data_IF_376224540283
#
_entry.id   IF_376224540283
#
_cell.length_a   1.000
_cell.length_b   1.000
_cell.length_c   1.000
_cell.angle_alpha   90.00
_cell.angle_beta   90.00
_cell.angle_gamma   90.00
#
_symmetry.space_group_name_H-M   'P 1'
#
loop_
_entity.id
_entity.type
_entity.pdbx_description
1 polymer ?
#
# COMPACT_ATOMS: atom_id res chain seq x y z
N UNK A 1 5.20 15.11 8.40
CA UNK A 1 4.33 14.00 7.56
C UNK A 1 5.01 13.05 7.00
N UNK A 2 4.09 11.52 6.86
CA UNK A 2 4.33 10.82 6.13
C UNK A 2 3.40 9.78 5.68
N UNK A 3 4.02 9.47 4.55
CA UNK A 3 3.07 8.48 3.57
C UNK A 3 2.70 7.34 3.74
N UNK A 4 2.01 6.19 3.52
CA UNK A 4 1.79 4.69 3.62
C UNK A 4 1.09 4.63 2.69
N UNK A 5 1.88 3.32 1.69
CA UNK A 5 1.32 3.22 0.81
C UNK A 5 0.91 1.62 1.03
N UNK A 6 -0.04 0.80 0.47
CA UNK A 6 -0.27 -0.96 0.84
C UNK A 6 -1.24 -1.49 -0.55
N UNK A 7 -0.65 -2.13 -1.08
CA UNK A 7 -0.82 -2.76 -2.41
C UNK A 7 -1.07 -4.39 -2.36
N UNK A 8 -2.57 -4.58 -2.51
CA UNK A 8 -2.53 -6.18 -2.01
C UNK A 8 -2.49 -6.95 -3.54
N UNK A 9 -1.25 -7.28 -3.55
CA UNK A 9 -0.91 -8.48 -4.60
C UNK A 9 -1.67 -9.64 -4.45
N UNK A 10 -1.86 -9.70 -6.35
CA UNK A 10 -2.17 -11.39 -6.78
C UNK A 10 -3.86 -11.64 -6.66
N UNK A 11 -4.25 -10.46 -6.19
CA UNK A 11 -6.04 -10.76 -6.16
C UNK A 11 -6.29 -11.43 -7.51
N UNK A 12 -5.95 -10.87 -8.82
CA UNK A 12 -6.44 -11.20 -10.47
C UNK A 12 -6.41 -12.84 -9.97
N UNK A 13 -5.39 -14.03 -9.54
CA UNK A 13 -5.10 -15.33 -10.09
C UNK A 13 -6.89 -15.54 -9.09
N UNK A 14 -6.35 -15.05 -7.33
CA UNK A 14 -7.60 -15.78 -6.93
C UNK A 14 -9.11 -15.63 -7.16
N UNK A 15 -9.13 -13.96 -7.84
CA UNK A 15 -10.71 -14.13 -8.69
C UNK A 15 -11.34 -14.41 -9.57
N UNK A 16 -10.30 -15.02 -10.12
CA UNK A 16 -10.46 -15.72 -11.24
C UNK A 16 -10.61 -17.35 -11.29
N UNK A 17 -10.45 -17.79 -9.66
CA UNK A 17 -10.84 -18.66 -9.13
C UNK A 17 -11.96 -18.66 -8.09
N UNK A 18 -12.84 -17.75 -7.68
CA UNK A 18 -14.00 -17.75 -6.81
C UNK A 18 -14.92 -17.06 -8.01
N UNK A 19 -16.38 -16.99 -7.16
CA UNK A 19 -17.27 -16.30 -7.72
C UNK A 19 -16.90 -14.47 -6.88
N UNK A 20 -17.14 -13.49 -7.77
CA UNK A 20 -17.13 -12.06 -7.99
C UNK A 20 -17.01 -11.43 -6.51
N UNK A 21 -18.45 -12.04 -5.97
CA UNK A 21 -18.63 -11.89 -4.71
C UNK A 21 -18.00 -12.40 -3.58
N UNK A 22 -18.03 -13.47 -3.77
CA UNK A 22 -16.63 -13.59 -2.87
C UNK A 22 -14.88 -13.43 -2.92
N UNK A 23 -14.87 -12.93 -4.12
CA UNK A 23 -13.62 -12.20 -4.31
C UNK A 23 -13.91 -10.77 -3.96
N UNK A 24 -14.82 -9.97 -3.72
CA UNK A 24 -14.80 -8.80 -2.97
C UNK A 24 -14.66 -8.69 -1.93
N UNK A 25 -15.80 -10.06 -1.24
CA UNK A 25 -15.59 -9.91 0.33
C UNK A 25 -14.23 -10.25 0.71
N UNK A 26 -13.21 -10.94 0.28
CA UNK A 26 -12.01 -11.34 0.76
C UNK A 26 -11.11 -10.03 0.95
N UNK A 27 -11.41 -9.22 -0.42
CA UNK A 27 -10.68 -7.96 -0.82
C UNK A 27 -11.44 -6.91 0.54
N UNK A 28 -12.15 -6.68 0.68
CA UNK A 28 -13.06 -5.77 1.91
C UNK A 28 -12.32 -6.17 3.57
N UNK A 29 -12.08 -7.48 3.22
CA UNK A 29 -11.71 -8.13 4.99
C UNK A 29 -10.34 -7.47 4.67
N UNK A 30 -9.37 -7.79 3.72
CA UNK A 30 -7.89 -7.08 3.65
C UNK A 30 -8.05 -5.62 3.82
N UNK A 31 -9.09 -4.74 3.25
CA UNK A 31 -8.67 -3.26 3.22
C UNK A 31 -9.20 -3.00 4.86
N UNK A 32 -10.11 -3.67 5.41
CA UNK A 32 -10.45 -3.68 6.80
C UNK A 32 -9.67 -3.88 7.79
N UNK A 33 -8.58 -5.05 7.55
CA UNK A 33 -7.11 -5.29 8.17
C UNK A 33 -6.47 -4.02 8.54
N UNK A 34 -6.09 -3.49 7.44
CA UNK A 34 -5.37 -2.52 7.08
C UNK A 34 -5.62 -1.75 7.63
N UNK A 35 -6.83 -0.65 7.06
CA UNK A 35 -7.59 0.63 7.56
C UNK A 35 -7.39 0.85 9.28
N UNK A 36 -8.19 -0.46 9.67
CA UNK A 36 -8.24 -0.75 11.18
C UNK A 36 -6.30 -0.48 11.84
N UNK A 37 -5.42 -0.79 11.34
CA UNK A 37 -4.25 -0.89 11.59
C UNK A 37 -3.84 0.47 11.72
N UNK A 38 -3.98 0.64 10.12
CA UNK A 38 -3.72 2.66 10.30
C UNK A 38 -4.34 3.33 11.21
N UNK A 39 -5.77 3.43 11.38
CA UNK A 39 -6.17 3.86 12.36
C UNK A 39 -6.01 4.29 13.88
N UNK A 40 -5.56 3.08 14.02
CA UNK A 40 -4.92 2.53 15.35
C UNK A 40 -3.33 3.05 16.13
N UNK A 41 -2.93 3.99 14.76
CA UNK A 41 -1.55 4.71 14.61
C UNK A 41 -1.69 6.49 14.42
N UNK A 42 -3.20 6.31 14.50
CA UNK A 42 -3.31 8.19 14.17
C UNK A 42 -2.75 8.45 12.76
N UNK A 43 -3.28 7.60 11.89
CA UNK A 43 -2.91 7.85 10.21
C UNK A 43 -4.72 7.74 9.77
N UNK A 44 -4.27 8.30 8.77
CA UNK A 44 -6.12 8.38 7.86
C UNK A 44 -5.70 7.79 6.24
N UNK A 45 -7.33 7.04 6.14
CA UNK A 45 -7.10 6.50 5.13
C UNK A 45 -7.33 8.25 4.25
N UNK A 46 -6.17 8.32 2.75
CA UNK A 46 -6.68 9.10 1.84
C UNK A 46 -7.40 8.94 0.61
N UNK A 47 -6.67 7.74 0.19
CA UNK A 47 -7.62 7.64 -1.36
C UNK A 47 -7.46 6.00 -1.16
N UNK A 48 -8.12 5.06 -1.99
CA UNK A 48 -8.00 3.95 -2.55
C UNK A 48 -7.49 4.00 -4.12
N UNK A 49 -6.54 2.93 -4.63
CA UNK A 49 -5.87 2.88 -5.56
C UNK A 49 -5.85 1.33 -6.47
N UNK A 50 -7.39 1.38 -6.48
CA UNK A 50 -7.67 -0.30 -7.20
C UNK A 50 -7.87 -1.02 -6.23
N UNK A 51 -6.51 -2.43 -6.11
CA UNK A 51 -6.12 -3.21 -5.63
C UNK A 51 -5.29 -2.70 -4.08
N UNK A 52 -4.94 -1.32 -4.43
CA UNK A 52 -3.60 -0.57 -2.62
C UNK A 52 -4.58 0.74 -2.32
N UNK A 53 -4.09 0.98 -1.65
CA UNK A 53 -4.45 2.11 -0.41
C UNK A 53 -3.41 3.30 -0.47
N UNK A 54 -3.49 4.29 -0.05
CA UNK A 54 -3.18 5.09 0.26
C UNK A 54 -3.31 6.21 1.60
N UNK A 55 -2.24 6.13 2.67
CA UNK A 55 -2.11 6.85 4.18
C UNK A 55 -1.54 7.92 4.57
N UNK A 56 -1.72 8.66 5.54
CA UNK A 56 -1.15 9.66 5.81
C UNK A 56 -1.14 9.81 6.93
N UNK A 57 0.06 10.22 7.92
CA UNK A 57 0.42 10.27 9.06
C UNK A 57 0.88 11.34 8.94
N UNK A 58 -0.31 12.31 10.24
CA UNK A 58 0.67 14.00 10.66
C UNK A 58 0.59 14.93 9.46
N UNK A 59 -1.05 14.36 8.82
CA UNK A 59 -1.88 15.43 8.25
C UNK A 59 -3.36 14.97 8.17
N UNK A 60 -4.43 15.84 8.10
CA UNK A 60 -4.20 17.20 8.01
C UNK A 60 -4.01 17.83 10.00
N UNK A 61 -4.19 17.23 10.65
CA UNK A 61 -3.29 17.44 12.18
C UNK A 61 -1.93 17.01 12.36
N UNK A 62 -1.03 17.50 12.34
CA UNK A 62 0.25 17.22 13.02
C UNK A 62 0.10 15.65 14.09
N UNK A 63 1.27 15.14 13.39
CA UNK A 63 1.20 13.89 14.88
C UNK A 63 2.74 13.37 14.85
N UNK A 64 3.23 13.49 16.28
CA UNK A 64 4.79 13.25 16.54
C UNK A 64 4.98 11.51 16.06
N UNK A 65 6.55 11.70 15.83
CA UNK A 65 6.90 10.35 15.04
C UNK A 65 5.77 9.84 14.44
N UNK A 66 5.62 10.64 13.48
CA UNK A 66 4.59 9.67 12.40
C UNK A 66 5.05 8.85 11.80
N UNK A 67 6.63 8.64 11.18
CA UNK A 67 7.17 7.77 10.61
C UNK A 67 7.33 6.84 11.40
N UNK A 68 7.41 6.53 12.62
CA UNK A 68 7.46 5.32 13.56
C UNK A 68 5.50 4.98 13.42
N UNK A 69 4.82 5.95 13.71
CA UNK A 69 3.34 5.53 13.20
C UNK A 69 3.09 4.87 12.09
N UNK A 70 3.76 5.52 11.48
CA UNK A 70 3.22 4.58 10.26
C UNK A 70 4.09 3.44 9.85
N UNK A 71 5.17 3.26 10.53
CA UNK A 71 6.10 1.73 10.35
C UNK A 71 5.26 0.56 11.26
N UNK A 72 4.61 0.98 12.48
CA UNK A 72 4.04 0.05 13.56
C UNK A 72 2.37 -0.02 12.63
N UNK A 73 1.97 0.87 12.16
CA UNK A 73 0.62 0.52 11.13
C UNK A 73 0.69 -0.39 10.34
N UNK A 74 1.93 -0.33 9.39
CA UNK A 74 2.02 -1.71 8.30
C UNK A 74 2.18 -2.68 8.78
N UNK A 75 3.47 -3.09 10.15
CA UNK A 75 3.36 -4.09 10.80
C UNK A 75 2.18 -4.91 11.20
N UNK A 76 1.51 -4.19 11.86
CA UNK A 76 -0.20 -4.34 12.36
C UNK A 76 -0.78 -5.04 11.56
N UNK A 77 -0.87 -4.24 10.07
CA UNK A 77 -1.51 -4.70 8.91
C UNK A 77 -0.98 -5.99 8.53
N UNK A 78 0.24 -6.27 8.47
CA UNK A 78 0.55 -7.50 8.22
C UNK A 78 0.18 -8.69 8.94
N UNK A 79 0.41 -8.36 10.23
CA UNK A 79 0.23 -9.67 11.43
C UNK A 79 -1.60 -9.56 11.09
N UNK A 80 -2.67 -8.93 11.02
CA UNK A 80 -3.62 -8.72 11.22
C UNK A 80 -4.29 -9.34 9.65
N UNK A 81 -3.73 -9.59 8.44
CA UNK A 81 -3.93 -10.04 7.11
C UNK A 81 -3.25 -11.36 7.28
N UNK A 82 -1.77 -12.05 8.19
CA UNK A 82 -1.64 -13.21 8.25
C UNK A 82 -3.21 -14.20 9.03
N UNK A 83 -3.35 -13.74 10.16
CA UNK A 83 -4.22 -13.92 11.14
C UNK A 83 -5.74 -14.49 9.98
N UNK A 84 -6.10 -13.63 9.58
CA UNK A 84 -7.13 -13.61 8.42
C UNK A 84 -6.62 -14.68 7.80
N UNK A 85 -5.59 -14.55 6.88
CA UNK A 85 -5.17 -16.22 6.49
C UNK A 85 -5.52 -17.23 6.91
N UNK A 86 -5.01 -17.59 7.92
CA UNK A 86 -5.08 -18.25 8.90
C UNK A 86 -6.82 -19.02 9.17
N UNK A 87 -6.94 -17.89 9.51
CA UNK A 87 -9.06 -18.44 9.89
C UNK A 87 -9.33 -18.45 8.73
N UNK A 88 -8.75 -17.97 7.00
CA UNK A 88 -9.71 -18.84 6.26
C UNK A 88 -9.44 -20.37 5.95
N UNK A 89 -8.00 -20.88 6.36
CA UNK A 89 -7.29 -21.72 6.20
C UNK A 89 -8.43 -23.03 7.06
N UNK A 90 -8.20 -22.65 7.86
CA UNK A 90 -8.73 -23.37 9.22
C UNK A 90 -10.82 -23.91 8.80
N UNK A 91 -11.48 -22.75 7.90
CA UNK A 91 -12.28 -22.73 7.49
C UNK A 91 -12.70 -23.13 5.96
N UNK A 92 -11.58 -23.75 5.63
CA UNK A 92 -11.20 -24.21 4.37
C UNK A 92 -11.82 -23.87 3.53
N UNK A 93 -11.69 -22.45 3.07
CA UNK A 93 -11.46 -21.35 2.42
C UNK A 93 -10.54 -21.69 0.98
N UNK A 94 -10.38 -21.41 -0.28
CA UNK A 94 -9.58 -21.56 -0.94
C UNK A 94 -8.44 -20.17 -0.49
N UNK A 95 -6.71 -20.35 -0.09
CA UNK A 95 -5.86 -19.59 0.59
C UNK A 95 -5.91 -18.23 -0.61
N UNK A 96 -5.38 -17.24 0.83
CA UNK A 96 -5.15 -15.96 0.04
C UNK A 96 -3.55 -16.66 -0.66
N UNK A 97 -3.90 -16.41 -1.50
CA UNK A 97 -2.18 -17.10 -2.24
C UNK A 97 -0.89 -16.89 -1.40
N UNK A 98 0.25 -17.51 -1.76
CA UNK A 98 1.54 -17.21 -1.12
C UNK A 98 2.36 -15.67 -1.48
N UNK A 99 2.21 -14.90 -0.53
CA UNK A 99 2.46 -13.29 -0.99
C UNK A 99 1.36 -12.47 -0.80
N UNK A 100 -0.04 -12.63 -0.28
CA UNK A 100 -1.29 -12.08 0.19
C UNK A 100 -0.70 -11.37 1.49
N UNK A 101 -0.10 -10.11 1.80
CA UNK A 101 0.20 -9.71 3.01
C UNK A 101 2.26 -9.59 2.96
N UNK A 102 2.66 -9.53 1.79
CA UNK A 102 3.73 -8.97 1.40
C UNK A 102 3.69 -7.18 1.04
N UNK A 103 4.12 -6.67 1.82
CA UNK A 103 3.97 -5.27 1.88
C UNK A 103 5.34 -5.19 1.29
N UNK A 104 5.71 -4.72 -0.16
CA UNK A 104 6.84 -5.12 -0.85
C UNK A 104 7.41 -3.39 -0.39
N UNK A 105 8.65 -3.97 -0.12
CA UNK A 105 10.08 -2.99 0.31
C UNK A 105 10.17 -1.40 -0.73
N UNK A 106 9.10 -0.91 -0.96
CA UNK A 106 9.10 0.64 -1.88
C UNK A 106 8.29 1.26 -1.19
N UNK A 107 9.30 1.78 0.05
CA UNK A 107 9.43 2.65 1.68
C UNK A 107 9.63 3.77 0.44
N UNK A 108 9.69 4.98 -0.79
CA UNK A 108 10.13 5.85 -0.61
C UNK A 108 9.57 6.63 1.20
N UNK A 109 10.13 7.38 1.79
CA UNK A 109 10.34 8.45 2.31
C UNK A 109 9.80 9.58 1.48
N UNK A 110 8.86 10.17 1.03
CA UNK A 110 8.55 11.16 0.49
C UNK A 110 8.41 12.19 1.63
N UNK A 111 9.18 12.17 3.01
CA UNK A 111 9.28 13.04 3.44
C UNK A 111 9.21 14.20 2.28
N UNK A 112 8.15 14.90 2.14
CA UNK A 112 7.99 16.08 1.53
C UNK A 112 8.91 17.44 2.64
N UNK A 113 9.58 17.64 2.58
CA UNK A 113 10.10 18.50 3.70
C UNK A 113 9.82 20.20 2.97
N UNK A 114 8.96 20.41 3.13
CA UNK A 114 8.64 21.78 2.33
C UNK A 114 9.63 23.22 2.84
N UNK A 115 10.55 23.49 1.90
CA UNK A 115 11.09 24.35 2.37
C UNK A 115 10.85 25.86 3.04
N UNK A 116 11.06 25.97 4.30
CA UNK A 116 10.66 26.89 4.75
C UNK A 116 12.33 27.76 4.92
N UNK A 117 12.61 28.63 3.67
CA UNK A 117 12.90 30.05 3.76
C UNK A 117 14.63 29.41 3.49
N UNK A 118 15.21 30.16 2.00
CA UNK A 118 16.29 30.61 1.99
C UNK A 118 17.47 30.14 1.93
N UNK A 119 18.03 30.21 0.30
CA UNK A 119 19.64 29.76 -0.10
C UNK A 119 19.51 28.81 -0.92
N UNK A 120 19.67 28.79 -2.05
CA UNK A 120 20.62 27.98 -2.98
C UNK A 120 22.43 28.04 -3.07
N UNK A 121 23.06 27.23 -2.86
CA UNK A 121 23.71 27.20 -3.90
C UNK A 121 24.19 25.51 -4.81
N UNK A 122 24.13 25.83 -5.82
CA UNK A 122 24.64 24.78 -6.78
C UNK A 122 25.52 23.81 -6.06
N UNK A 123 25.07 22.19 -6.47
CA UNK A 123 26.29 21.45 -7.25
C UNK A 123 25.85 19.83 -6.77
N UNK A 124 25.16 19.24 -8.34
CA UNK A 124 25.10 17.81 -8.18
C UNK A 124 23.59 17.50 -8.47
N UNK A 125 22.98 17.69 -9.12
CA UNK A 125 21.67 17.11 -9.44
C UNK A 125 22.14 15.48 -10.66
N UNK A 126 22.11 14.56 -10.33
CA UNK A 126 22.11 13.58 -11.64
C UNK A 126 20.97 13.71 -12.62
N UNK A 127 21.25 13.85 -13.75
CA UNK A 127 20.60 14.15 -15.33
C UNK A 127 19.23 13.15 -15.02
N UNK A 128 17.99 13.86 -15.02
CA UNK A 128 17.13 12.71 -15.57
C UNK A 128 17.32 12.67 -16.86
N UNK A 129 17.58 11.62 -17.84
CA UNK A 129 17.07 11.73 -19.33
C UNK A 129 15.69 11.63 -19.58
N UNK A 130 15.23 12.09 -20.40
CA UNK A 130 13.69 12.31 -20.39
C UNK A 130 13.37 11.55 -21.71
N UNK A 131 13.29 10.15 -21.31
CA UNK A 131 12.89 8.94 -22.66
C UNK A 131 12.47 7.93 -22.20
N UNK A 132 11.83 7.91 -21.06
CA UNK A 132 11.06 6.76 -20.10
C UNK A 132 9.45 6.79 -20.59
N UNK A 133 9.01 7.28 -21.30
CA UNK A 133 8.11 6.86 -21.76
C UNK A 133 7.56 6.80 -23.02
N UNK A 134 7.47 4.99 -23.06
CA UNK A 134 6.94 4.15 -24.14
C UNK A 134 6.04 3.03 -23.57
N UNK A 135 4.93 3.23 -23.81
CA UNK A 135 3.96 2.47 -24.30
C UNK A 135 4.53 1.23 -24.99
N UNK A 136 3.93 0.07 -24.12
CA UNK A 136 4.29 -1.10 -24.72
C UNK A 136 3.00 -1.24 -25.41
N UNK A 137 2.47 -1.24 -26.61
CA UNK A 137 1.21 -2.46 -27.00
C UNK A 137 1.63 -3.26 -27.56
N UNK A 138 1.92 -4.49 -27.27
CA UNK A 138 1.82 -5.86 -27.67
C UNK A 138 0.13 -6.76 -27.80
N UNK A 139 -0.06 -6.58 -29.15
CA UNK A 139 -0.90 -7.18 -30.66
C UNK A 139 -0.66 -8.49 -29.87
N UNK A 140 -1.80 -8.95 -29.66
CA UNK A 140 -2.14 -10.78 -29.65
C UNK A 140 -2.16 -11.09 -31.46
N UNK A 141 -1.42 -11.83 -32.12
CA UNK A 141 -1.38 -12.50 -33.10
C UNK A 141 -2.53 -12.92 -33.41
N UNK A 142 -3.74 -13.26 -33.99
CA UNK A 142 -4.32 -14.21 -35.34
C UNK A 142 -4.59 -13.61 -36.81
#
# INVERSE_FOLDING_TARGET
>A
MTVLFADVRSFSPFAGKVPPQQAVSALNKIFSCIIKAIQSEGGILNKFMGDGMMALFGAPAPLDHHGIAASRAAVKAMQAIESLARARQEKGLIPLGSGWGSIRERWWPVAWRLPSGRNTPSSKMPSASPHAWKRSPNRIKY
#
